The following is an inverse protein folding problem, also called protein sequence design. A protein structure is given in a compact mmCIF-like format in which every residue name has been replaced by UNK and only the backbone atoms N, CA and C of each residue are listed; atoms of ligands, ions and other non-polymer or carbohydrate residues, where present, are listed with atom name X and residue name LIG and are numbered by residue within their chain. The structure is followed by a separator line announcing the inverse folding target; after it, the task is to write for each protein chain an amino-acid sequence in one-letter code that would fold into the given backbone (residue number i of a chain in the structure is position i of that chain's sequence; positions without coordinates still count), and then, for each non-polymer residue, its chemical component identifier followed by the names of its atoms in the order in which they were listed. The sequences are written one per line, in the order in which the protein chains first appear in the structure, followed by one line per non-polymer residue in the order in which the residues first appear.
data_IF_288448100059
#
_entry.id   IF_288448100059
#
_cell.length_a   1.000
_cell.length_b   1.000
_cell.length_c   1.000
_cell.angle_alpha   90.00
_cell.angle_beta   90.00
_cell.angle_gamma   90.00
#
_symmetry.space_group_name_H-M   'P 1'
#
loop_
_entity.id
_entity.type
_entity.pdbx_description
1 polymer ?
#
# COMPACT_ATOMS: atom_id res chain seq x y z
N UNK A 1 -80.96 -36.15 -1.94
CA UNK A 1 -82.26 -36.06 -2.88
C UNK A 1 -81.31 -35.12 -3.60
N UNK A 2 -80.78 -35.31 -5.06
CA UNK A 2 -80.89 -34.26 -5.99
C UNK A 2 -79.45 -33.27 -5.40
N UNK A 3 -78.39 -33.52 -6.78
CA UNK A 3 -77.53 -32.92 -7.60
C UNK A 3 -78.57 -31.64 -8.10
N UNK A 4 -78.32 -30.74 -7.78
CA UNK A 4 -77.37 -29.90 -9.84
C UNK A 4 -77.34 -28.52 -9.67
N UNK A 5 -76.34 -27.94 -10.31
CA UNK A 5 -76.35 -27.06 -11.01
C UNK A 5 -76.70 -24.96 -11.23
N UNK A 6 -75.95 -24.35 -10.52
CA UNK A 6 -75.70 -23.19 -11.24
C UNK A 6 -74.38 -22.34 -11.02
N UNK A 7 -73.60 -22.00 -11.70
CA UNK A 7 -72.07 -21.18 -11.95
C UNK A 7 -71.84 -20.05 -11.25
N UNK A 8 -70.76 -19.37 -11.57
CA UNK A 8 -69.66 -18.56 -11.66
C UNK A 8 -68.40 -18.39 -11.49
N UNK A 9 -67.69 -18.91 -11.81
CA UNK A 9 -66.10 -18.29 -11.81
C UNK A 9 -66.04 -17.49 -10.94
N UNK A 10 -65.04 -17.39 -10.01
CA UNK A 10 -63.50 -16.62 -9.74
C UNK A 10 -62.06 -17.04 -9.64
N UNK A 11 -61.24 -17.24 -10.36
CA UNK A 11 -59.96 -17.45 -10.40
C UNK A 11 -59.27 -17.29 -8.47
N UNK A 12 -58.46 -17.86 -8.45
CA UNK A 12 -57.00 -17.50 -7.70
C UNK A 12 -57.35 -17.44 -6.20
N UNK A 13 -56.16 -18.13 -5.16
CA UNK A 13 -54.86 -18.59 -5.25
C UNK A 13 -54.98 -19.55 -4.36
N UNK A 14 -54.22 -20.74 -4.30
CA UNK A 14 -53.85 -21.89 -3.54
C UNK A 14 -52.47 -21.70 -3.34
N UNK A 15 -52.07 -20.67 -2.34
CA UNK A 15 -50.94 -20.64 -2.27
C UNK A 15 -50.40 -22.19 -1.08
N UNK A 16 -50.21 -22.77 -1.68
CA UNK A 16 -49.34 -24.32 -1.25
C UNK A 16 -47.79 -23.60 -1.28
N UNK A 17 -47.86 -23.43 0.03
CA UNK A 17 -46.13 -23.20 0.91
C UNK A 17 -44.70 -24.56 0.40
N UNK A 18 -44.31 -24.17 -0.67
CA UNK A 18 -42.87 -24.97 -1.11
C UNK A 18 -41.98 -24.37 -0.15
N UNK A 19 -41.52 -24.69 0.78
CA UNK A 19 -39.98 -24.53 1.42
C UNK A 19 -39.09 -24.88 0.79
N UNK A 20 -38.84 -23.35 0.27
CA UNK A 20 -37.11 -23.34 -0.36
C UNK A 20 -36.16 -23.31 0.65
N UNK A 21 -35.34 -24.26 0.83
CA UNK A 21 -33.97 -24.09 1.41
C UNK A 21 -33.11 -23.00 1.35
N UNK A 22 -33.16 -21.48 2.25
CA UNK A 22 -32.10 -20.84 1.68
C UNK A 22 -31.35 -21.14 1.52
N UNK A 23 -30.40 -21.72 0.63
CA UNK A 23 -29.24 -21.91 0.33
C UNK A 23 -28.34 -20.27 -0.42
N UNK A 24 -27.75 -19.82 1.02
CA UNK A 24 -26.83 -18.45 0.85
C UNK A 24 -26.07 -18.81 -0.55
N UNK A 25 -26.90 -18.38 -1.42
CA UNK A 25 -25.97 -17.81 -2.58
C UNK A 25 -25.44 -16.67 -2.44
N UNK A 26 -24.11 -16.58 -2.77
CA UNK A 26 -23.09 -15.25 -2.47
C UNK A 26 -23.37 -14.19 -2.47
N UNK A 27 -23.63 -12.96 -1.88
CA UNK A 27 -23.73 -11.71 -2.53
C UNK A 27 -22.48 -11.11 -3.02
N UNK A 28 -22.10 -11.64 -4.26
CA UNK A 28 -20.64 -10.48 -4.47
C UNK A 28 -21.13 -9.16 -5.29
N UNK A 29 -20.87 -8.48 -3.70
CA UNK A 29 -20.63 -6.71 -4.25
C UNK A 29 -19.26 -6.65 -3.21
N UNK A 30 -18.41 -7.13 -4.03
CA UNK A 30 -16.81 -6.35 -4.23
C UNK A 30 -16.95 -4.94 -4.08
N UNK A 31 -17.02 -3.74 -2.99
CA UNK A 31 -16.83 -2.94 -3.14
C UNK A 31 -16.11 -2.61 -1.82
N UNK A 32 -14.50 -2.48 -2.46
CA UNK A 32 -13.31 -2.00 -1.54
C UNK A 32 -13.54 -1.86 -0.17
N UNK A 33 -12.90 -3.09 0.48
CA UNK A 33 -12.39 -3.53 1.55
C UNK A 33 -10.89 -2.32 1.75
N UNK A 34 -11.18 -0.95 1.97
CA UNK A 34 -10.01 -0.27 2.70
C UNK A 34 -9.91 -1.26 3.88
N UNK A 35 -8.82 -2.25 3.95
CA UNK A 35 -8.25 -2.81 5.24
C UNK A 35 -8.68 -2.45 6.28
N UNK A 36 -9.76 -2.23 7.07
CA UNK A 36 -9.97 -2.49 8.73
C UNK A 36 -8.88 -3.68 9.47
N UNK A 37 -7.55 -2.91 9.63
CA UNK A 37 -6.77 -3.73 10.43
C UNK A 37 -7.35 -4.10 11.35
N UNK A 38 -7.70 -5.59 11.74
CA UNK A 38 -8.01 -6.37 12.65
C UNK A 38 -7.10 -5.70 14.47
N UNK A 39 -7.78 -5.69 15.14
CA UNK A 39 -7.32 -5.07 16.55
C UNK A 39 -6.18 -6.61 16.93
N UNK A 40 -6.14 -7.46 16.51
CA UNK A 40 -5.47 -8.60 16.88
C UNK A 40 -4.05 -8.23 16.60
N UNK A 41 -3.81 -7.97 15.33
CA UNK A 41 -2.23 -7.78 14.74
C UNK A 41 -1.40 -6.42 15.43
N UNK A 42 -2.64 -6.11 16.44
CA UNK A 42 -1.66 -4.30 16.54
C UNK A 42 -0.65 -4.63 18.27
N UNK A 43 -1.20 -5.39 18.49
CA UNK A 43 -0.50 -5.79 19.99
C UNK A 43 0.61 -6.81 19.25
N UNK A 44 0.69 -7.52 18.41
CA UNK A 44 1.65 -8.16 18.36
C UNK A 44 2.79 -7.80 17.86
N UNK A 45 2.63 -6.69 16.73
CA UNK A 45 3.63 -5.64 16.26
C UNK A 45 3.77 -4.70 18.05
N UNK A 46 2.89 -4.08 18.67
CA UNK A 46 3.21 -3.13 19.68
C UNK A 46 4.17 -3.83 20.63
N UNK A 47 4.19 -5.21 20.83
CA UNK A 47 4.85 -6.45 21.55
C UNK A 47 5.98 -6.64 21.37
N UNK A 48 6.15 -6.14 19.77
CA UNK A 48 7.63 -6.65 19.46
C UNK A 48 8.48 -5.31 19.41
N UNK A 49 7.88 -4.27 19.54
CA UNK A 49 8.97 -3.15 19.62
C UNK A 49 8.66 -2.39 20.92
N UNK A 50 8.05 -2.85 21.83
CA UNK A 50 8.03 -2.71 23.14
C UNK A 50 9.07 -3.70 23.84
N UNK A 51 10.75 -3.39 23.73
CA UNK A 51 11.65 -4.20 24.30
C UNK A 51 11.83 -4.78 25.47
N UNK A 52 11.91 -3.04 26.58
CA UNK A 52 11.75 -3.01 27.69
C UNK A 52 10.51 -3.65 28.68
N UNK A 53 9.61 -3.46 27.94
CA UNK A 53 8.52 -4.09 28.37
C UNK A 53 7.33 -3.60 28.95
N UNK A 54 7.45 -2.04 29.04
CA UNK A 54 7.22 -1.09 30.37
C UNK A 54 5.58 -0.75 29.21
N UNK A 55 5.33 -1.07 28.75
CA UNK A 55 3.61 -1.02 27.87
C UNK A 55 3.82 0.17 26.98
N UNK A 56 4.77 0.84 26.93
CA UNK A 56 5.03 2.12 26.13
C UNK A 56 6.01 2.18 25.07
N UNK A 57 5.81 2.90 23.91
CA UNK A 57 6.40 3.11 22.68
C UNK A 57 7.83 4.05 23.16
N UNK A 58 9.19 3.80 23.55
CA UNK A 58 10.02 5.03 23.28
C UNK A 58 10.67 5.23 22.01
N UNK A 59 10.63 6.55 21.90
CA UNK A 59 11.82 6.70 20.70
C UNK A 59 13.04 5.72 20.33
N UNK A 60 13.65 5.06 21.58
CA UNK A 60 14.78 4.48 21.57
C UNK A 60 14.30 3.19 20.60
N UNK A 61 13.29 2.79 21.11
CA UNK A 61 12.99 1.68 20.48
C UNK A 61 11.98 1.28 19.31
N UNK A 62 11.68 2.07 18.81
CA UNK A 62 11.08 2.74 17.37
C UNK A 62 11.82 3.55 16.58
N UNK A 63 13.21 4.08 16.68
CA UNK A 63 13.85 5.37 16.34
C UNK A 63 14.82 3.95 15.57
N UNK A 64 15.23 3.23 15.26
CA UNK A 64 15.39 2.29 14.20
C UNK A 64 14.84 1.99 12.64
N UNK A 65 12.82 2.49 12.62
CA UNK A 65 12.55 2.57 11.87
C UNK A 65 12.41 3.96 11.20
N UNK A 66 12.88 3.34 9.81
CA UNK A 66 13.29 4.89 8.53
C UNK A 66 11.84 5.69 8.39
N UNK A 67 11.48 7.09 9.02
CA UNK A 67 10.38 7.55 9.07
C UNK A 67 9.04 7.70 10.04
N UNK A 68 9.32 6.18 10.96
CA UNK A 68 8.81 6.45 12.31
C UNK A 68 8.18 7.62 13.30
N UNK A 69 9.75 8.65 12.99
CA UNK A 69 9.70 9.60 14.05
C UNK A 69 8.90 10.64 13.56
N UNK A 70 8.26 10.80 12.33
CA UNK A 70 7.12 11.91 12.04
C UNK A 70 6.26 11.15 12.52
N UNK A 71 5.52 10.18 12.39
CA UNK A 71 4.51 9.04 12.89
C UNK A 71 4.31 9.36 14.40
N UNK A 72 5.38 9.49 14.99
CA UNK A 72 6.08 9.56 16.68
C UNK A 72 5.53 10.94 17.14
N UNK A 73 6.16 11.65 17.07
CA UNK A 73 6.03 13.25 17.13
C UNK A 73 4.61 13.68 16.47
N UNK A 74 4.21 13.19 15.58
CA UNK A 74 2.71 14.14 15.58
C UNK A 74 1.58 12.70 16.70
N UNK A 75 1.88 11.60 17.01
CA UNK A 75 0.94 10.72 17.69
C UNK A 75 1.35 11.18 19.25
N UNK A 76 2.20 11.47 19.83
CA UNK A 76 2.51 11.97 21.07
C UNK A 76 1.62 13.09 21.29
N UNK A 77 0.61 13.32 22.20
CA UNK A 77 -0.13 14.38 22.17
C UNK A 77 0.13 15.08 23.10
N UNK A 78 0.86 14.22 24.50
CA UNK A 78 1.16 14.88 25.70
C UNK A 78 2.37 15.19 25.99
N UNK A 79 3.24 15.18 25.13
CA UNK A 79 4.50 15.40 24.51
C UNK A 79 5.56 14.84 26.02
N UNK A 80 5.42 13.66 26.07
CA UNK A 80 6.40 12.75 27.49
C UNK A 80 7.47 12.17 26.45
N UNK A 81 7.04 12.06 25.31
CA UNK A 81 8.35 11.53 24.50
C UNK A 81 8.38 9.98 24.73
N UNK A 82 7.17 9.28 24.76
CA UNK A 82 6.96 8.27 24.82
C UNK A 82 5.54 8.02 24.02
N UNK A 83 5.27 6.66 23.22
CA UNK A 83 3.68 6.76 23.20
C UNK A 83 3.00 5.65 24.00
N UNK A 84 1.74 6.14 24.60
CA UNK A 84 0.70 5.08 25.56
C UNK A 84 -0.12 4.46 24.01
N UNK A 85 -0.53 3.29 24.58
CA UNK A 85 -1.21 2.23 23.73
C UNK A 85 -2.04 3.18 22.57
N UNK A 86 -2.85 4.21 23.28
CA UNK A 86 -3.65 5.00 22.35
C UNK A 86 -3.22 5.76 21.27
N UNK A 87 -1.57 6.78 21.49
CA UNK A 87 -0.88 6.90 21.00
C UNK A 87 -0.06 6.26 20.32
N UNK A 88 0.22 4.86 20.32
CA UNK A 88 1.05 4.31 19.49
C UNK A 88 -0.32 3.71 18.28
N UNK A 89 -1.28 3.46 18.78
CA UNK A 89 -2.54 2.90 17.54
C UNK A 89 -2.28 4.28 16.54
N UNK A 90 -2.19 5.44 17.03
CA UNK A 90 -2.10 6.43 15.92
C UNK A 90 -0.81 6.66 15.40
N UNK A 91 0.10 6.84 16.15
CA UNK A 91 1.33 6.11 15.05
C UNK A 91 1.59 5.74 14.26
N UNK A 92 1.45 4.40 14.73
CA UNK A 92 1.04 3.17 13.46
C UNK A 92 0.16 3.72 12.18
N UNK A 93 -1.15 4.20 12.57
CA UNK A 93 -2.23 4.21 11.37
C UNK A 93 -0.98 5.91 10.80
N UNK A 94 -0.86 6.71 11.39
CA UNK A 94 -0.17 7.64 10.72
C UNK A 94 1.28 7.22 9.88
N UNK A 95 1.86 6.33 9.95
CA UNK A 95 3.30 5.39 9.52
C UNK A 95 2.77 4.75 8.45
N UNK A 96 1.75 3.69 8.40
CA UNK A 96 1.42 3.18 7.31
C UNK A 96 0.59 4.30 6.68
N UNK A 97 0.34 5.15 6.56
CA UNK A 97 -0.28 6.06 5.79
C UNK A 97 0.60 6.79 5.11
N UNK A 98 1.76 7.32 5.84
CA UNK A 98 2.96 7.89 5.26
C UNK A 98 3.87 7.24 4.40
N UNK A 99 3.95 5.66 4.63
CA UNK A 99 4.27 4.36 3.42
C UNK A 99 3.25 4.36 2.38
N UNK A 100 2.60 4.49 2.35
CA UNK A 100 1.36 4.99 1.47
C UNK A 100 1.46 5.47 0.41
N UNK A 101 1.91 6.66 1.03
CA UNK A 101 2.04 8.06 0.56
C UNK A 101 3.85 8.26 -0.51
N UNK A 102 4.54 7.38 0.26
CA UNK A 102 5.88 7.55 -0.24
C UNK A 102 5.98 6.37 -1.48
N UNK A 103 5.59 5.47 -1.18
CA UNK A 103 5.41 4.29 -2.20
C UNK A 103 4.60 4.97 -3.64
N UNK A 104 3.72 5.85 -3.06
CA UNK A 104 2.77 6.65 -4.48
C UNK A 104 4.08 7.59 -5.01
N UNK A 105 4.69 8.61 -4.27
CA UNK A 105 5.60 9.52 -5.10
C UNK A 105 6.95 8.40 -5.53
N UNK A 106 7.45 7.42 -5.03
CA UNK A 106 8.53 6.67 -5.87
C UNK A 106 7.81 5.99 -6.64
N UNK A 107 6.89 5.65 -7.16
CA UNK A 107 6.04 5.13 -8.04
C UNK A 107 6.09 6.23 -8.90
N UNK A 108 5.61 7.55 -8.68
CA UNK A 108 5.68 9.06 -9.66
C UNK A 108 7.32 9.01 -10.04
N UNK A 109 8.03 8.77 -9.11
CA UNK A 109 9.55 9.03 -9.77
C UNK A 109 10.02 8.31 -10.87
N UNK A 110 10.05 6.93 -10.02
CA UNK A 110 10.42 5.89 -11.16
C UNK A 110 9.99 5.89 -12.90
N UNK A 111 8.55 6.42 -12.49
CA UNK A 111 7.62 6.77 -14.29
C UNK A 111 8.93 7.95 -14.52
N UNK A 112 8.83 9.32 -13.99
CA UNK A 112 9.49 10.13 -14.60
C UNK A 112 11.08 10.08 -14.98
N UNK A 113 11.53 9.67 -14.41
CA UNK A 113 13.09 8.73 -14.30
C UNK A 113 13.33 7.96 -15.77
N UNK A 114 12.61 6.98 -15.73
CA UNK A 114 11.78 5.81 -17.09
C UNK A 114 11.72 6.94 -18.30
N UNK A 115 10.75 8.04 -18.05
CA UNK A 115 10.39 8.61 -19.01
C UNK A 115 11.48 10.22 -19.95
N UNK A 116 12.63 9.99 -18.21
CA UNK A 116 13.63 11.05 -18.78
C UNK A 116 14.61 10.57 -19.91
N UNK A 117 15.01 8.68 -18.94
CA UNK A 117 15.65 8.42 -19.82
C UNK A 117 15.17 7.89 -21.40
N UNK A 118 14.42 7.54 -21.11
CA UNK A 118 13.39 6.95 -22.70
C UNK A 118 13.70 8.42 -23.60
N UNK A 119 13.68 9.70 -23.53
CA UNK A 119 14.27 10.30 -24.32
C UNK A 119 15.26 10.82 -24.91
N UNK A 120 16.31 10.21 -23.74
CA UNK A 120 18.08 10.21 -23.75
C UNK A 120 17.65 9.73 -25.49
N UNK A 121 19.05 10.19 -26.37
CA UNK A 121 19.09 9.61 -27.30
C UNK A 121 21.01 9.03 -27.15
N UNK A 122 21.12 7.71 -27.56
CA UNK A 122 21.57 7.17 -27.53
C UNK A 122 21.72 6.28 -26.08
N UNK A 123 20.79 6.05 -25.47
CA UNK A 123 20.40 5.02 -24.37
C UNK A 123 19.64 4.28 -24.62
N UNK A 124 19.56 3.28 -24.70
CA UNK A 124 19.10 2.03 -25.11
C UNK A 124 18.30 1.37 -23.36
N UNK A 125 17.17 2.55 -23.39
CA UNK A 125 16.32 2.57 -22.23
C UNK A 125 15.65 0.77 -22.00
N UNK A 126 15.65 0.59 -22.95
CA UNK A 126 14.83 -0.96 -22.77
C UNK A 126 15.85 -2.21 -22.14
N UNK A 127 16.80 -2.07 -21.76
CA UNK A 127 18.19 -2.72 -21.33
C UNK A 127 18.56 -1.96 -19.80
N UNK A 128 17.85 -1.16 -19.43
CA UNK A 128 17.79 -0.03 -18.55
C UNK A 128 16.88 -0.25 -17.15
N UNK A 129 17.19 -1.29 -16.14
CA UNK A 129 15.92 -0.74 -14.88
C UNK A 129 16.53 0.33 -14.32
N UNK A 130 15.03 0.56 -13.74
CA UNK A 130 14.65 1.71 -12.94
C UNK A 130 13.90 1.66 -11.66
N UNK A 131 14.58 1.05 -10.27
CA UNK A 131 13.27 1.43 -9.51
C UNK A 131 13.90 2.19 -7.89
N UNK A 132 12.84 2.64 -7.59
CA UNK A 132 13.04 4.05 -6.75
C UNK A 132 12.69 2.95 -5.20
N UNK A 133 13.11 3.51 -4.36
CA UNK A 133 12.48 3.49 -2.75
C UNK A 133 12.64 4.76 -2.03
N UNK A 134 12.23 4.89 -1.12
CA UNK A 134 12.14 6.41 -0.32
C UNK A 134 13.12 7.40 -0.99
N UNK A 135 13.03 7.69 -2.26
CA UNK A 135 13.23 8.68 -2.86
C UNK A 135 14.76 8.12 -3.35
N UNK A 136 15.14 7.47 -3.18
CA UNK A 136 16.86 7.08 -3.46
C UNK A 136 15.98 5.94 -5.33
N UNK A 137 17.05 6.37 -6.37
CA UNK A 137 16.56 5.34 -7.58
C UNK A 137 18.30 4.72 -7.41
N UNK A 138 17.89 3.47 -8.01
CA UNK A 138 18.68 2.21 -8.56
C UNK A 138 18.57 2.22 -10.42
N UNK A 139 19.73 2.37 -10.74
CA UNK A 139 19.96 2.28 -12.03
C UNK A 139 20.24 0.75 -11.98
N UNK A 140 20.07 0.03 -12.99
CA UNK A 140 20.29 -1.41 -13.11
C UNK A 140 20.40 -1.62 -14.51
N UNK A 141 21.02 -3.01 -15.13
CA UNK A 141 20.74 -3.23 -16.33
C UNK A 141 22.20 -3.21 -16.88
N UNK A 142 22.16 -2.83 -18.53
CA UNK A 142 23.35 -3.03 -19.55
C UNK A 142 23.12 -2.16 -20.35
N UNK A 143 24.64 -0.87 -20.43
CA UNK A 143 24.85 -0.11 -21.12
C UNK A 143 26.10 -0.18 -21.77
N UNK A 144 25.91 0.50 -23.06
CA UNK A 144 27.35 0.07 -24.06
C UNK A 144 28.07 0.82 -23.79
N UNK A 145 28.50 2.11 -22.95
CA UNK A 145 29.85 2.72 -23.01
C UNK A 145 30.06 3.42 -21.39
N UNK A 146 30.67 3.68 -21.21
CA UNK A 146 30.59 4.51 -19.75
C UNK A 146 30.29 6.11 -19.91
N UNK A 147 30.03 6.74 -21.09
CA UNK A 147 29.41 7.89 -21.03
C UNK A 147 27.99 7.87 -21.76
N UNK A 148 27.16 6.20 -21.88
CA UNK A 148 26.04 6.53 -21.55
C UNK A 148 25.93 6.23 -20.26
N UNK A 149 26.87 5.54 -19.56
CA UNK A 149 26.75 4.89 -18.15
C UNK A 149 26.74 6.39 -17.31
N UNK A 150 27.50 7.63 -16.99
CA UNK A 150 27.55 8.64 -16.93
C UNK A 150 25.91 9.45 -17.03
N UNK A 151 25.46 9.36 -18.07
CA UNK A 151 24.51 10.19 -18.80
C UNK A 151 23.38 9.52 -17.88
N UNK A 152 22.83 8.49 -18.13
CA UNK A 152 21.83 7.73 -17.32
C UNK A 152 22.16 8.38 -15.94
N UNK A 153 23.24 8.34 -15.24
CA UNK A 153 23.16 8.56 -13.89
C UNK A 153 23.02 10.40 -13.88
N UNK A 154 23.48 10.99 -14.24
CA UNK A 154 22.97 12.55 -14.18
C UNK A 154 21.70 13.14 -14.53
N UNK A 155 21.01 12.54 -15.58
CA UNK A 155 19.22 12.33 -15.80
C UNK A 155 18.62 12.00 -14.46
N UNK A 156 19.03 11.19 -13.83
CA UNK A 156 18.18 10.45 -12.86
C UNK A 156 18.42 11.32 -11.46
N UNK A 157 19.93 11.98 -11.43
CA UNK A 157 20.03 12.58 -10.33
C UNK A 157 19.23 14.47 -10.38
N UNK A 158 18.68 14.55 -11.58
CA UNK A 158 18.39 15.94 -11.92
C UNK A 158 17.02 16.17 -11.61
N UNK A 159 16.46 14.75 -12.11
CA UNK A 159 14.86 14.45 -11.48
C UNK A 159 14.41 15.11 -9.96
N UNK A 160 13.54 16.30 -9.88
CA UNK A 160 13.25 17.07 -8.80
C UNK A 160 12.34 15.74 -7.47
N UNK A 161 13.18 15.97 -6.29
CA UNK A 161 12.51 14.59 -5.29
C UNK A 161 13.36 13.24 -5.49
N UNK A 162 14.32 13.42 -6.08
CA UNK A 162 15.37 12.60 -6.55
C UNK A 162 16.66 13.07 -5.18
N UNK A 163 16.92 11.64 -4.35
CA UNK A 163 17.19 12.25 -2.71
C UNK A 163 18.80 11.37 -3.38
N UNK A 164 18.73 10.79 -4.08
CA UNK A 164 20.21 9.43 -4.42
C UNK A 164 20.36 8.95 -5.24
N UNK A 165 21.27 8.86 -6.25
CA UNK A 165 21.01 8.01 -7.06
C UNK A 165 22.17 6.49 -7.02
N UNK A 166 21.70 5.28 -7.03
CA UNK A 166 23.30 3.71 -7.03
C UNK A 166 23.10 3.65 -8.37
N UNK A 167 24.15 3.24 -8.72
CA UNK A 167 24.76 2.84 -9.68
C UNK A 167 24.93 1.13 -10.07
N UNK A 168 24.27 0.49 -10.65
CA UNK A 168 24.59 -0.74 -10.73
C UNK A 168 24.27 -1.26 -12.25
N UNK A 169 25.15 -0.27 -13.05
CA UNK A 169 24.99 -0.35 -14.31
C UNK A 169 26.08 -1.40 -14.99
N UNK A 170 26.21 -2.16 -15.80
CA UNK A 170 26.97 -2.64 -16.10
C UNK A 170 27.52 -2.33 -17.92
N UNK A 171 28.83 -2.70 -18.27
CA UNK A 171 29.25 -2.18 -19.62
C UNK A 171 29.17 -3.53 -20.53
N UNK A 172 28.21 -3.59 -21.07
CA UNK A 172 28.38 -4.45 -22.45
C UNK A 172 29.91 -4.74 -23.01
N UNK A 173 30.20 -6.19 -23.40
CA UNK A 173 31.94 -6.55 -23.47
C UNK A 173 31.50 -6.77 -25.24
#
# INVERSE_FOLDING_TARGET
MKLDRTARTILSITALAWAIPFAQAQSNAQAAQVGVIQPQAKSAEFDRLDADGDGLLSYQEVGHLDGYQEAFAQADRNRDARLDASEAITAHQLYERSLATRYAQDTWLTTKVKVALLREEGLDSGDVSVETFDQRVLLSGFVEDAEQKRKALLIASRIEGVKDVKDALALRK
#
